data_IF_107464191083
#
_entry.id   IF_107464191083
#
_cell.length_a   1.000
_cell.length_b   1.000
_cell.length_c   1.000
_cell.angle_alpha   90.00
_cell.angle_beta   90.00
_cell.angle_gamma   90.00
#
_symmetry.space_group_name_H-M   'P 1'
#
loop_
_entity.id
_entity.type
_entity.pdbx_description
1 polymer ?
#
# COMPACT_ATOMS: atom_id res chain seq x y z
N UNK A 1 -12.50 -28.74 -60.42
CA UNK A 1 -12.45 -27.27 -59.41
C UNK A 1 -13.69 -26.92 -58.24
N UNK A 2 -12.64 -27.98 -57.18
CA UNK A 2 -13.22 -27.90 -55.48
C UNK A 2 -12.37 -27.96 -54.76
N UNK A 3 -11.44 -26.85 -54.23
CA UNK A 3 -10.80 -27.13 -53.19
C UNK A 3 -10.55 -25.38 -52.86
N UNK A 4 -11.17 -24.60 -52.44
CA UNK A 4 -10.92 -23.55 -51.50
C UNK A 4 -12.13 -23.04 -50.90
N UNK A 5 -12.15 -23.91 -49.66
CA UNK A 5 -13.05 -23.24 -48.70
C UNK A 5 -12.54 -24.15 -47.10
N UNK A 6 -12.01 -24.10 -46.93
CA UNK A 6 -11.10 -24.61 -45.25
C UNK A 6 -10.49 -23.93 -44.75
N UNK A 7 -10.31 -22.15 -44.76
CA UNK A 7 -9.07 -21.51 -44.23
C UNK A 7 -9.93 -20.27 -43.22
N UNK A 8 -10.96 -20.23 -43.48
CA UNK A 8 -11.56 -19.15 -42.80
C UNK A 8 -12.28 -19.17 -41.54
N UNK A 9 -12.09 -20.18 -40.64
CA UNK A 9 -12.75 -20.74 -39.14
C UNK A 9 -12.06 -20.89 -37.91
N UNK A 10 -10.84 -20.23 -38.26
CA UNK A 10 -9.40 -20.77 -37.30
C UNK A 10 -9.39 -19.25 -36.26
N UNK A 11 -9.81 -18.76 -36.46
CA UNK A 11 -9.40 -17.17 -36.18
C UNK A 11 -10.36 -16.64 -34.72
N UNK A 12 -11.67 -17.27 -34.53
CA UNK A 12 -12.86 -16.75 -33.99
C UNK A 12 -12.54 -17.54 -32.57
N UNK A 13 -12.23 -18.51 -32.29
CA UNK A 13 -11.80 -18.83 -30.66
C UNK A 13 -10.93 -18.43 -30.16
N UNK A 14 -10.44 -17.58 -30.11
CA UNK A 14 -8.75 -16.97 -29.27
C UNK A 14 -9.74 -16.03 -28.62
N UNK A 15 -10.92 -15.36 -28.43
CA UNK A 15 -11.44 -14.27 -28.44
C UNK A 15 -12.42 -14.58 -27.17
N UNK A 16 -12.24 -15.36 -26.31
CA UNK A 16 -13.02 -15.97 -25.26
C UNK A 16 -13.03 -16.16 -23.74
N UNK A 17 -11.37 -16.05 -23.65
CA UNK A 17 -10.85 -15.74 -22.70
C UNK A 17 -10.57 -14.57 -21.78
N UNK A 18 -10.81 -13.45 -22.30
CA UNK A 18 -10.87 -12.12 -22.18
C UNK A 18 -11.80 -11.39 -20.77
N UNK A 19 -12.62 -12.27 -20.73
CA UNK A 19 -13.02 -11.17 -19.36
C UNK A 19 -13.09 -12.47 -18.15
N UNK A 20 -12.37 -12.48 -17.13
CA UNK A 20 -12.20 -13.22 -15.63
C UNK A 20 -11.99 -11.21 -14.85
N UNK A 21 -13.24 -10.81 -15.06
CA UNK A 21 -13.49 -9.75 -14.05
C UNK A 21 -12.27 -9.87 -12.84
N UNK A 22 -11.68 -8.73 -12.75
CA UNK A 22 -11.14 -8.26 -11.51
C UNK A 22 -11.24 -8.41 -10.62
N UNK A 23 -10.79 -10.05 -10.09
CA UNK A 23 -10.73 -10.53 -8.44
C UNK A 23 -9.70 -9.40 -7.56
N UNK A 24 -10.19 -8.15 -7.35
CA UNK A 24 -9.19 -7.48 -6.14
C UNK A 24 -8.34 -8.37 -4.98
N UNK A 25 -7.60 -8.96 -5.53
CA UNK A 25 -6.42 -9.48 -4.81
C UNK A 25 -6.10 -8.17 -3.57
N UNK A 26 -7.07 -7.82 -2.62
CA UNK A 26 -6.63 -6.69 -1.63
C UNK A 26 -5.17 -7.73 -0.79
N UNK A 27 -3.79 -6.41 -1.42
CA UNK A 27 -2.99 -7.00 -0.54
C UNK A 27 -3.19 -7.11 0.87
N UNK A 28 -2.88 -8.26 1.43
CA UNK A 28 -2.94 -8.65 3.19
C UNK A 28 -2.06 -7.92 3.43
N UNK A 29 -0.82 -6.90 3.20
CA UNK A 29 -0.24 -6.42 3.60
C UNK A 29 -0.15 -5.55 4.79
N UNK A 30 -1.33 -4.52 4.87
CA UNK A 30 -1.44 -3.70 5.87
C UNK A 30 -2.30 -4.43 7.39
N UNK A 31 -3.45 -4.89 7.10
CA UNK A 31 -4.31 -5.46 8.18
C UNK A 31 -3.15 -6.62 8.85
N UNK A 32 -2.73 -7.30 8.32
CA UNK A 32 -1.97 -8.73 8.93
C UNK A 32 -0.69 -8.21 9.96
N UNK A 33 0.12 -6.92 9.22
CA UNK A 33 0.92 -6.31 9.91
C UNK A 33 0.69 -5.66 11.39
N UNK A 34 -0.89 -4.64 10.86
CA UNK A 34 -0.88 -4.02 12.10
C UNK A 34 -1.87 -4.88 12.93
N UNK A 35 -2.45 -6.32 12.83
CA UNK A 35 -2.92 -7.30 13.81
C UNK A 35 -1.77 -7.87 14.23
N UNK A 36 -0.45 -7.98 13.48
CA UNK A 36 0.62 -9.07 14.37
C UNK A 36 1.46 -7.70 15.62
N UNK A 37 1.49 -6.24 14.94
CA UNK A 37 1.60 -5.62 15.84
C UNK A 37 0.95 -5.07 17.52
N UNK A 38 -0.22 -5.00 17.07
CA UNK A 38 -0.55 -5.02 18.50
C UNK A 38 -0.81 -6.49 19.18
N UNK A 39 -0.99 -7.68 18.28
CA UNK A 39 -0.76 -8.50 19.06
C UNK A 39 0.75 -8.99 19.89
N UNK A 40 1.46 -8.46 19.23
CA UNK A 40 2.89 -7.90 20.12
C UNK A 40 3.62 -7.07 20.52
N UNK A 41 3.01 -6.29 20.42
CA UNK A 41 2.51 -5.00 21.22
C UNK A 41 2.02 -5.46 22.61
N UNK A 42 0.37 -6.11 22.84
CA UNK A 42 0.34 -6.22 23.76
C UNK A 42 0.77 -7.88 24.64
N UNK A 43 1.65 -8.91 23.43
CA UNK A 43 2.77 -9.38 24.36
C UNK A 43 3.72 -9.08 25.13
N UNK A 44 4.16 -8.01 24.55
CA UNK A 44 5.34 -7.43 25.06
C UNK A 44 5.43 -6.41 26.06
N UNK A 45 3.98 -5.46 26.49
CA UNK A 45 3.39 -4.96 27.18
C UNK A 45 2.97 -5.80 28.77
N UNK A 46 2.69 -7.24 28.19
CA UNK A 46 2.07 -8.19 29.34
C UNK A 46 3.82 -8.82 29.62
N UNK A 47 4.51 -8.95 28.85
CA UNK A 47 5.44 -9.20 29.27
C UNK A 47 6.72 -8.16 30.21
N UNK A 48 6.63 -7.21 29.93
CA UNK A 48 7.31 -6.18 30.70
C UNK A 48 6.79 -6.17 32.22
N UNK A 49 5.20 -6.40 31.80
CA UNK A 49 4.64 -6.04 33.54
C UNK A 49 5.04 -7.61 34.38
N UNK A 50 5.15 -8.74 33.66
CA UNK A 50 5.90 -9.83 34.14
C UNK A 50 6.82 -9.88 35.08
N UNK A 51 7.78 -8.94 34.35
CA UNK A 51 9.37 -8.99 34.68
C UNK A 51 9.39 -7.42 35.36
N UNK A 52 9.00 -6.87 35.79
CA UNK A 52 8.57 -5.60 36.62
C UNK A 52 7.78 -5.69 38.23
N UNK A 53 7.53 -6.76 38.14
CA UNK A 53 6.83 -7.80 39.23
C UNK A 53 7.04 -8.89 39.79
N UNK A 54 8.37 -9.24 39.25
CA UNK A 54 9.39 -10.57 39.81
C UNK A 54 8.76 -11.47 39.23
N UNK A 55 8.16 -11.65 38.22
CA UNK A 55 7.04 -13.01 37.94
C UNK A 55 5.69 -13.49 38.63
N UNK A 56 5.48 -12.45 39.20
CA UNK A 56 4.16 -12.37 40.19
C UNK A 56 3.15 -11.72 39.23
N UNK A 57 3.46 -11.09 38.33
CA UNK A 57 2.07 -10.45 37.51
C UNK A 57 1.59 -11.05 36.73
N UNK A 58 2.00 -12.29 36.18
CA UNK A 58 1.89 -13.64 35.45
C UNK A 58 0.40 -14.72 36.55
N UNK A 59 1.15 -14.65 37.41
CA UNK A 59 0.09 -15.57 38.59
C UNK A 59 -0.66 -14.66 38.61
N UNK A 60 -1.06 -13.36 38.70
CA UNK A 60 -2.42 -12.51 38.91
C UNK A 60 -3.51 -12.41 38.07
N UNK A 61 -2.46 -12.47 36.61
CA UNK A 61 -4.38 -12.45 35.43
C UNK A 61 -4.86 -13.87 35.78
N UNK A 62 -4.14 -14.71 36.06
CA UNK A 62 -5.33 -16.08 36.52
C UNK A 62 -5.37 -16.26 37.85
N UNK A 63 -5.07 -15.12 38.80
CA UNK A 63 -5.74 -15.27 40.13
C UNK A 63 -7.04 -15.49 40.24
N UNK A 64 -7.66 -16.49 40.26
CA UNK A 64 -8.48 -17.26 41.67
C UNK A 64 -7.55 -16.43 42.73
N UNK A 65 -7.53 -15.20 43.32
CA UNK A 65 -7.25 -14.36 43.93
C UNK A 65 -8.21 -14.46 45.08
N UNK A 66 -9.53 -14.65 45.09
CA UNK A 66 -10.31 -14.88 46.24
C UNK A 66 -10.53 -16.41 46.80
N UNK A 67 -10.59 -17.07 45.41
CA UNK A 67 -10.35 -18.86 45.49
C UNK A 67 -9.43 -19.21 46.32
N UNK A 68 -8.11 -18.81 46.09
CA UNK A 68 -6.73 -18.84 46.55
C UNK A 68 -6.87 -18.52 47.90
N UNK A 69 -7.35 -17.74 48.74
CA UNK A 69 -7.21 -17.02 49.85
C UNK A 69 -8.36 -17.64 50.92
N UNK A 70 -9.29 -18.62 50.45
CA UNK A 70 -10.01 -19.54 50.98
C UNK A 70 -9.59 -21.05 51.12
N UNK A 71 -8.70 -21.14 49.90
CA UNK A 71 -8.30 -22.51 49.61
C UNK A 71 -7.18 -22.81 51.08
N UNK A 72 -7.08 -24.41 51.42
CA UNK A 72 -6.31 -24.92 52.17
C UNK A 72 -4.43 -24.63 51.19
N UNK A 73 -3.63 -24.61 52.53
CA UNK A 73 -1.61 -24.33 52.04
C UNK A 73 -1.73 -25.23 51.10
N UNK A 74 -1.75 -26.22 50.66
CA UNK A 74 -1.44 -27.69 50.02
C UNK A 74 -2.15 -27.33 48.64
N UNK A 75 -3.25 -26.87 48.51
CA UNK A 75 -4.22 -26.35 47.15
C UNK A 75 -3.38 -25.00 46.18
N UNK A 76 -2.86 -24.53 47.01
CA UNK A 76 -2.18 -23.43 46.24
C UNK A 76 -0.89 -23.63 45.74
N UNK A 77 0.13 -24.65 45.67
CA UNK A 77 1.13 -25.23 45.45
C UNK A 77 1.01 -26.14 44.63
N UNK A 78 -0.53 -26.79 44.76
CA UNK A 78 -1.08 -27.65 43.30
C UNK A 78 -1.37 -26.69 42.12
N UNK A 79 -1.80 -25.54 42.72
CA UNK A 79 -2.48 -24.71 41.12
C UNK A 79 -1.14 -23.79 40.91
N UNK A 80 -0.41 -23.60 41.60
CA UNK A 80 0.79 -22.64 41.17
C UNK A 80 1.68 -23.69 39.81
N UNK A 81 1.95 -25.37 40.06
CA UNK A 81 2.63 -25.92 40.00
C UNK A 81 2.09 -26.34 38.20
N UNK A 82 0.73 -26.29 38.40
CA UNK A 82 -0.13 -26.67 37.42
C UNK A 82 -0.12 -25.50 36.55
N UNK A 83 -0.47 -24.55 37.09
CA UNK A 83 -0.59 -22.72 36.04
C UNK A 83 1.18 -22.89 35.66
N UNK A 84 2.19 -22.94 36.04
CA UNK A 84 3.64 -22.51 35.54
C UNK A 84 3.57 -24.07 34.51
N UNK A 85 3.50 -24.78 34.54
CA UNK A 85 3.30 -26.23 33.35
C UNK A 85 2.50 -25.70 32.21
N UNK A 86 1.08 -24.98 32.49
CA UNK A 86 0.51 -24.50 31.27
C UNK A 86 1.06 -23.23 30.92
N UNK A 87 1.69 -22.71 31.28
CA UNK A 87 2.51 -21.38 30.78
C UNK A 87 3.96 -21.52 29.85
N UNK A 88 4.46 -22.69 29.98
CA UNK A 88 5.73 -23.56 29.59
C UNK A 88 4.96 -23.60 28.37
N UNK A 89 3.52 -24.64 28.11
CA UNK A 89 3.20 -24.85 26.87
C UNK A 89 2.63 -24.07 26.18
N UNK A 90 1.65 -23.18 26.72
CA UNK A 90 1.58 -22.38 25.62
C UNK A 90 2.58 -21.28 25.26
N UNK A 91 3.07 -21.24 25.76
CA UNK A 91 5.01 -20.28 25.23
C UNK A 91 5.35 -21.16 23.63
N UNK A 92 5.72 -22.36 23.91
CA UNK A 92 6.08 -23.27 23.16
C UNK A 92 4.99 -23.51 22.14
N UNK A 93 4.22 -23.74 22.27
CA UNK A 93 3.05 -23.55 21.21
C UNK A 93 2.68 -22.20 20.40
N UNK A 94 3.07 -20.88 21.17
CA UNK A 94 2.71 -19.40 20.43
C UNK A 94 3.99 -19.67 19.57
N UNK A 95 5.24 -20.11 19.96
CA UNK A 95 6.36 -19.98 19.28
C UNK A 95 6.42 -20.71 18.02
N UNK A 96 5.52 -22.53 18.08
CA UNK A 96 5.17 -23.09 17.06
C UNK A 96 4.46 -22.73 15.98
N UNK A 97 3.37 -21.81 16.33
CA UNK A 97 2.38 -21.50 15.48
C UNK A 97 3.36 -19.65 14.55
N UNK A 98 3.60 -19.14 15.37
CA UNK A 98 5.06 -18.19 15.39
C UNK A 98 5.70 -18.36 13.74
N UNK A 99 6.60 -19.61 14.30
CA UNK A 99 6.96 -19.79 12.94
C UNK A 99 6.62 -20.65 11.93
N UNK A 100 5.06 -20.95 12.35
CA UNK A 100 4.33 -21.58 10.98
C UNK A 100 3.51 -20.70 10.30
N UNK A 101 3.55 -19.62 11.08
CA UNK A 101 2.88 -18.18 10.26
C UNK A 101 4.08 -17.28 9.28
N UNK A 102 5.17 -17.51 9.90
CA UNK A 102 6.18 -16.53 9.07
C UNK A 102 6.56 -17.89 7.85
N UNK A 103 6.71 -19.06 8.11
CA UNK A 103 6.93 -19.93 6.71
C UNK A 103 5.59 -19.94 6.00
N UNK A 104 4.38 -19.61 6.41
CA UNK A 104 3.43 -19.25 5.11
C UNK A 104 3.20 -18.08 4.66
N UNK A 105 3.39 -17.03 5.15
CA UNK A 105 3.68 -16.10 4.86
C UNK A 105 4.95 -15.77 3.40
N UNK A 106 6.18 -16.50 3.96
CA UNK A 106 7.20 -16.74 2.79
C UNK A 106 6.70 -17.22 1.57
N UNK A 107 5.92 -18.98 1.97
CA UNK A 107 5.37 -19.18 0.91
C UNK A 107 4.66 -18.78 0.28
N UNK A 108 3.80 -17.97 0.96
CA UNK A 108 2.89 -17.47 0.19
C UNK A 108 3.32 -16.66 -0.97
N UNK A 109 4.33 -15.94 -0.56
CA UNK A 109 5.13 -14.64 -1.72
C UNK A 109 6.09 -15.66 -2.36
N UNK A 110 6.04 -16.85 -2.21
CA UNK A 110 7.01 -18.03 -3.22
C UNK A 110 6.12 -18.09 -4.16
N UNK A 111 5.20 -18.47 -4.11
CA UNK A 111 4.03 -19.22 -4.22
C UNK A 111 3.69 -18.30 -5.64
N UNK A 112 3.16 -16.63 -5.37
CA UNK A 112 2.67 -15.36 -6.11
C UNK A 112 3.54 -15.11 -7.21
N UNK A 113 5.09 -15.22 -6.84
CA UNK A 113 6.43 -14.68 -7.65
C UNK A 113 6.06 -15.95 -8.74
N UNK A 114 5.81 -17.42 -8.27
CA UNK A 114 6.02 -18.67 -9.61
C UNK A 114 4.45 -18.09 -10.19
N UNK A 115 3.30 -17.67 -9.31
CA UNK A 115 2.09 -17.49 -10.72
C UNK A 115 2.41 -16.59 -11.42
N UNK A 116 2.54 -15.41 -10.99
CA UNK A 116 3.27 -13.86 -11.77
C UNK A 116 4.29 -14.19 -13.05
N UNK A 117 4.99 -15.06 -12.77
CA UNK A 117 6.09 -15.88 -14.03
C UNK A 117 5.62 -16.62 -14.71
N UNK A 118 4.91 -17.45 -14.48
CA UNK A 118 3.72 -18.40 -15.02
C UNK A 118 2.57 -17.43 -16.01
N UNK A 119 2.26 -16.14 -15.64
CA UNK A 119 1.10 -15.34 -16.26
C UNK A 119 1.80 -14.37 -16.71
N UNK A 120 2.75 -14.22 -16.62
CA UNK A 120 3.75 -13.22 -17.86
C UNK A 120 4.83 -13.85 -17.84
N UNK A 121 5.65 -14.63 -18.78
CA UNK A 121 6.29 -14.77 -19.17
C UNK A 121 7.49 -13.96 -20.04
N UNK A 122 8.47 -13.29 -19.52
CA UNK A 122 9.60 -12.39 -19.82
C UNK A 122 9.73 -11.19 -19.18
N UNK A 123 8.56 -10.82 -18.41
CA UNK A 123 8.32 -9.46 -17.49
C UNK A 123 8.90 -9.88 -15.87
N UNK A 124 9.82 -8.68 -15.88
CA UNK A 124 10.33 -9.03 -14.27
C UNK A 124 8.89 -8.92 -13.59
N UNK A 125 9.31 -9.02 -12.54
CA UNK A 125 8.30 -9.03 -11.46
C UNK A 125 8.09 -7.71 -10.73
N UNK A 126 7.44 -6.61 -10.60
CA UNK A 126 6.57 -5.79 -9.81
C UNK A 126 7.84 -5.96 -8.50
N UNK A 127 9.26 -5.28 -7.97
CA UNK A 127 9.47 -4.84 -7.43
C UNK A 127 8.64 -3.93 -6.02
N UNK A 128 8.38 -4.16 -4.65
CA UNK A 128 8.07 -3.06 -4.12
C UNK A 128 9.13 -1.73 -3.93
N UNK A 129 9.84 -1.43 -5.14
CA UNK A 129 10.90 -0.62 -4.74
C UNK A 129 9.22 0.55 -4.77
N UNK A 130 9.32 1.46 -4.33
CA UNK A 130 8.32 2.44 -4.32
C UNK A 130 9.33 3.40 -6.23
N UNK A 131 8.15 3.14 -7.00
CA UNK A 131 8.77 3.21 -8.54
C UNK A 131 9.02 4.67 -8.04
N UNK A 132 11.12 4.76 -8.21
CA UNK A 132 11.14 5.56 -8.58
C UNK A 132 10.57 6.21 -9.75
N UNK A 133 9.88 7.23 -10.06
CA UNK A 133 8.50 7.39 -11.13
C UNK A 133 9.62 8.08 -12.12
N UNK A 134 9.69 6.80 -13.38
CA UNK A 134 10.24 7.45 -14.12
C UNK A 134 9.65 8.80 -14.71
N UNK A 135 8.42 8.68 -14.87
CA UNK A 135 8.12 9.71 -15.09
C UNK A 135 8.15 11.42 -14.20
N UNK A 136 7.97 11.01 -13.19
CA UNK A 136 8.39 12.40 -12.02
C UNK A 136 10.02 12.78 -12.78
N UNK A 137 10.96 11.23 -12.90
CA UNK A 137 12.75 11.77 -12.66
C UNK A 137 12.58 13.10 -14.84
N UNK A 138 11.71 12.61 -15.39
CA UNK A 138 11.12 13.58 -16.58
C UNK A 138 11.02 14.70 -16.68
N UNK A 139 9.92 14.65 -15.62
CA UNK A 139 9.36 16.20 -15.33
C UNK A 139 10.06 16.94 -14.37
N UNK A 140 11.26 16.55 -13.65
CA UNK A 140 12.75 17.30 -12.86
C UNK A 140 13.77 17.87 -14.12
N UNK A 141 14.18 16.80 -15.40
CA UNK A 141 14.59 16.89 -16.03
C UNK A 141 14.25 18.12 -16.84
N UNK A 142 13.21 18.16 -17.30
CA UNK A 142 12.78 19.18 -18.05
C UNK A 142 12.53 20.50 -17.68
N UNK A 143 12.42 20.80 -15.90
CA UNK A 143 12.41 21.74 -15.18
C UNK A 143 13.35 22.83 -15.04
N UNK A 144 14.64 21.34 -15.60
CA UNK A 144 15.98 21.78 -15.23
C UNK A 144 16.71 22.77 -16.31
N UNK A 145 16.48 22.60 -17.59
CA UNK A 145 16.48 23.43 -18.54
C UNK A 145 16.42 24.47 -18.41
N UNK A 146 17.01 25.51 -19.85
CA UNK A 146 16.87 26.72 -19.50
C UNK A 146 15.83 27.45 -21.25
N UNK A 147 14.97 26.19 -21.19
CA UNK A 147 13.71 26.45 -22.37
C UNK A 147 12.75 26.23 -22.04
N UNK A 148 11.71 27.63 -22.28
CA UNK A 148 10.55 27.71 -21.71
C UNK A 148 9.22 26.68 -22.36
N UNK A 149 10.04 25.66 -23.78
CA UNK A 149 9.32 24.91 -24.28
C UNK A 149 9.02 23.51 -23.20
N UNK A 150 10.49 23.26 -22.36
CA UNK A 150 10.46 21.79 -21.69
C UNK A 150 9.73 22.42 -20.07
N UNK A 151 9.68 23.97 -19.70
CA UNK A 151 8.85 24.02 -18.82
C UNK A 151 7.54 23.99 -18.74
N UNK A 152 6.97 24.05 -19.91
CA UNK A 152 5.45 23.60 -20.33
C UNK A 152 5.37 22.43 -20.32
N UNK A 153 5.98 21.46 -21.01
CA UNK A 153 6.25 20.24 -20.75
C UNK A 153 6.27 19.99 -19.86
N UNK A 154 7.10 20.01 -18.61
CA UNK A 154 7.15 19.23 -17.37
C UNK A 154 5.64 19.52 -16.64
N UNK A 155 5.01 20.64 -16.95
CA UNK A 155 3.99 21.23 -15.96
C UNK A 155 2.73 20.27 -16.70
N UNK A 156 2.93 19.77 -18.01
CA UNK A 156 1.76 19.15 -18.83
C UNK A 156 1.86 17.22 -18.55
N UNK A 157 3.21 17.10 -18.68
CA UNK A 157 3.62 15.92 -18.02
C UNK A 157 3.46 15.26 -16.44
N UNK A 158 3.22 16.48 -15.51
CA UNK A 158 2.73 16.61 -14.17
C UNK A 158 1.68 16.57 -13.69
N UNK A 159 0.68 17.46 -14.81
CA UNK A 159 -0.82 17.17 -14.78
C UNK A 159 -1.08 15.95 -15.00
N UNK A 160 -0.94 15.12 -15.62
CA UNK A 160 -1.02 13.84 -16.15
C UNK A 160 -0.42 12.61 -15.45
N UNK A 161 0.62 13.00 -14.62
CA UNK A 161 0.61 12.06 -13.24
C UNK A 161 -0.34 12.18 -12.51
N UNK A 162 -0.52 13.61 -12.10
CA UNK A 162 -1.71 14.13 -11.19
C UNK A 162 -3.03 13.28 -11.45
N UNK A 163 -3.59 13.13 -12.64
CA UNK A 163 -4.55 12.69 -13.16
C UNK A 163 -4.61 10.76 -13.19
N UNK A 164 -3.61 10.28 -13.29
CA UNK A 164 -3.25 8.52 -12.80
C UNK A 164 -3.15 8.56 -11.13
N UNK A 165 -2.84 9.89 -10.72
CA UNK A 165 -2.77 9.38 -9.23
C UNK A 165 -4.06 9.91 -8.95
N UNK A 166 -5.11 10.84 -9.31
CA UNK A 166 -6.67 10.82 -8.58
C UNK A 166 -7.35 9.58 -9.03
N UNK A 167 -7.15 9.23 -10.12
CA UNK A 167 -7.68 7.65 -10.60
C UNK A 167 -7.68 6.37 -9.30
N UNK A 168 -6.18 6.76 -8.96
CA UNK A 168 -5.74 5.44 -7.86
C UNK A 168 -6.26 5.67 -6.70
N UNK A 169 -6.75 6.97 -6.24
CA UNK A 169 -7.36 7.44 -4.94
C UNK A 169 -8.58 7.21 -5.33
N UNK A 170 -9.36 6.45 -6.57
CA UNK A 170 -10.80 6.41 -6.67
C UNK A 170 -11.60 7.27 -7.10
N UNK A 171 -11.29 8.69 -7.33
CA UNK A 171 -11.57 9.85 -7.49
C UNK A 171 -12.32 9.95 -9.33
N UNK A 172 -13.70 9.30 -9.02
CA UNK A 172 -14.37 9.33 -10.53
C UNK A 172 -14.94 10.98 -11.56
N UNK A 173 -14.16 10.43 -12.42
CA UNK A 173 -14.69 12.15 -13.34
C UNK A 173 -14.19 12.06 -15.36
N UNK A 174 -14.76 12.64 -15.93
CA UNK A 174 -13.98 12.87 -17.16
C UNK A 174 -13.10 13.25 -17.38
N UNK A 175 -12.80 14.39 -16.35
CA UNK A 175 -11.43 15.54 -16.22
C UNK A 175 -11.10 15.86 -14.81
N UNK A 176 -9.72 15.58 -14.65
CA UNK A 176 -8.98 16.50 -13.53
C UNK A 176 -9.73 16.92 -12.39
N UNK A 177 -10.35 18.35 -13.17
CA UNK A 177 -11.42 19.55 -12.68
C UNK A 177 -12.60 18.77 -12.36
N UNK A 178 -12.72 17.75 -12.27
CA UNK A 178 -13.88 17.00 -12.30
C UNK A 178 -14.00 15.97 -10.91
N UNK A 179 -12.59 15.27 -11.24
CA UNK A 179 -12.13 14.22 -10.13
C UNK A 179 -11.86 14.95 -8.88
N UNK A 180 -11.49 16.50 -9.05
CA UNK A 180 -11.03 17.25 -7.84
C UNK A 180 -11.92 18.00 -7.27
N UNK A 181 -13.18 18.42 -7.68
CA UNK A 181 -14.39 18.56 -7.65
C UNK A 181 -14.91 17.66 -6.08
N UNK A 182 -14.72 16.27 -6.21
CA UNK A 182 -14.92 15.36 -5.58
C UNK A 182 -14.33 14.97 -4.15
N UNK A 183 -12.70 15.70 -4.35
CA UNK A 183 -11.97 15.50 -3.36
C UNK A 183 -12.68 16.10 -2.27
N UNK A 184 -12.55 15.66 -0.78
CA UNK A 184 -12.95 16.73 0.45
C UNK A 184 -11.83 17.12 1.00
N UNK A 185 -11.10 17.97 1.31
CA UNK A 185 -9.92 18.55 2.38
C UNK A 185 -9.76 17.87 3.53
N UNK A 186 -10.63 16.93 3.83
CA UNK A 186 -10.42 16.18 5.02
C UNK A 186 -9.41 14.95 4.88
N UNK A 187 -9.45 14.44 3.47
CA UNK A 187 -8.60 13.15 3.48
C UNK A 187 -7.45 13.74 2.12
N UNK A 188 -7.74 15.37 1.51
CA UNK A 188 -6.74 15.77 0.73
C UNK A 188 -6.30 17.11 0.92
N UNK A 189 -4.78 16.97 2.34
CA UNK A 189 -4.49 18.32 2.67
C UNK A 189 -3.87 19.29 1.51
N UNK A 190 -3.46 19.33 0.27
CA UNK A 190 -3.10 19.59 -0.56
C UNK A 190 -4.01 19.91 -1.79
N UNK A 191 -5.12 19.68 -1.47
CA UNK A 191 -6.05 19.87 -2.55
C UNK A 191 -6.11 21.07 -3.30
N UNK A 192 -5.76 22.26 -2.58
CA UNK A 192 -5.63 23.53 -2.86
C UNK A 192 -4.54 23.83 -3.81
N UNK A 193 -3.25 22.96 -4.21
CA UNK A 193 -2.40 23.25 -4.37
C UNK A 193 -2.04 22.44 -5.89
N UNK A 194 -3.26 21.59 -5.77
CA UNK A 194 -3.58 20.43 -7.22
C UNK A 194 -4.76 21.48 -8.11
N UNK A 195 -5.28 22.04 -7.25
CA UNK A 195 -5.98 22.78 -8.26
C UNK A 195 -5.43 24.27 -8.64
N UNK A 196 -4.49 24.81 -8.00
CA UNK A 196 -3.69 26.06 -8.60
C UNK A 196 -2.87 25.40 -9.60
N UNK A 197 -1.70 24.20 -9.35
CA UNK A 197 -1.62 23.95 -10.64
C UNK A 197 -2.23 23.32 -12.07
N UNK A 198 -3.36 22.79 -11.52
CA UNK A 198 -4.07 22.06 -12.73
C UNK A 198 -4.80 23.56 -13.63
N UNK A 199 -5.14 24.91 -12.85
CA UNK A 199 -5.50 25.78 -13.79
C UNK A 199 -4.28 26.32 -14.30
N UNK A 200 -3.22 26.65 -14.04
CA UNK A 200 -2.10 27.00 -14.66
C UNK A 200 -1.67 25.79 -15.86
N UNK A 201 -1.73 24.71 -15.88
CA UNK A 201 -1.88 23.58 -16.86
C UNK A 201 -3.10 24.13 -17.57
N UNK A 202 -4.24 24.32 -17.45
CA UNK A 202 -5.37 24.28 -18.44
C UNK A 202 -5.07 26.01 -19.14
N UNK A 203 -4.32 26.78 -18.26
CA UNK A 203 -4.15 27.97 -18.94
C UNK A 203 -3.36 28.13 -19.86
N UNK A 204 -2.03 27.25 -19.80
CA UNK A 204 -0.89 26.92 -21.03
C UNK A 204 -1.57 25.93 -22.26
N UNK A 205 -2.66 25.60 -21.75
CA UNK A 205 -3.10 24.37 -22.92
C UNK A 205 -3.88 25.17 -23.76
N UNK A 206 -4.77 26.35 -22.95
CA UNK A 206 -5.70 27.58 -24.16
C UNK A 206 -4.54 28.83 -24.73
N UNK A 207 -3.69 29.34 -23.95
CA UNK A 207 -3.00 30.38 -24.22
C UNK A 207 -1.81 30.02 -25.03
N UNK A 208 -1.52 28.63 -25.05
CA UNK A 208 -0.61 28.02 -26.03
C UNK A 208 1.23 29.07 -25.94
N UNK A 209 1.85 29.19 -26.64
CA UNK A 209 2.77 30.39 -26.70
C UNK A 209 2.54 31.24 -26.20
N UNK A 210 1.45 31.90 -26.18
CA UNK A 210 1.03 33.15 -26.19
C UNK A 210 0.86 32.99 -24.50
N UNK A 211 1.31 32.37 -23.43
CA UNK A 211 1.31 32.20 -22.31
C UNK A 211 2.88 32.64 -21.90
N UNK A 212 2.77 33.59 -21.06
CA UNK A 212 4.44 33.86 -20.23
C UNK A 212 4.25 33.33 -19.05
N UNK A 213 5.27 32.29 -19.16
CA UNK A 213 6.02 31.19 -18.72
C UNK A 213 7.67 31.37 -18.18
N UNK A 214 7.67 31.59 -16.74
CA UNK A 214 8.96 32.12 -16.49
C UNK A 214 9.32 31.13 -16.04
N UNK A 215 10.78 30.29 -15.76
CA UNK A 215 11.40 29.23 -15.02
C UNK A 215 10.96 29.45 -13.45
N UNK A 216 11.11 30.27 -12.99
CA UNK A 216 10.90 30.57 -11.71
C UNK A 216 8.94 30.26 -11.20
N UNK A 217 8.52 30.33 -12.09
CA UNK A 217 7.27 30.28 -11.50
C UNK A 217 6.55 28.44 -12.22
N UNK A 218 7.64 28.64 -13.45
CA UNK A 218 7.56 26.93 -13.61
C UNK A 218 7.80 25.83 -12.48
N UNK A 219 8.92 26.36 -11.51
CA UNK A 219 9.38 25.75 -10.54
C UNK A 219 8.91 25.79 -9.18
N UNK A 220 7.87 27.00 -9.01
CA UNK A 220 6.51 26.80 -8.05
C UNK A 220 5.52 25.85 -8.33
N UNK A 221 5.15 26.12 -9.83
CA UNK A 221 4.10 25.41 -10.42
C UNK A 221 4.44 24.05 -10.00
N UNK A 222 6.00 23.23 -10.48
CA UNK A 222 5.96 22.12 -10.12
C UNK A 222 6.41 21.78 -8.83
N UNK A 223 6.74 22.67 -8.05
CA UNK A 223 6.84 22.47 -6.11
C UNK A 223 5.03 22.21 -5.50
N UNK A 224 4.50 22.49 -5.91
CA UNK A 224 2.76 22.69 -5.80
C UNK A 224 2.63 21.03 -6.72
N UNK A 225 3.05 20.35 -7.43
CA UNK A 225 2.72 19.38 -7.90
C UNK A 225 3.47 18.33 -6.93
N UNK A 226 4.53 18.59 -6.84
CA UNK A 226 5.21 18.06 -5.83
C UNK A 226 4.91 17.63 -4.30
N UNK A 227 3.96 18.80 -3.88
CA UNK A 227 3.46 18.63 -2.38
C UNK A 227 2.31 17.80 -2.53
N UNK A 228 1.57 17.61 -3.50
CA UNK A 228 0.35 16.90 -4.30
C UNK A 228 1.34 15.60 -3.70
N UNK A 229 2.81 14.64 -4.72
CA UNK A 229 3.00 13.56 -4.70
C UNK A 229 3.08 12.64 -3.22
N UNK A 230 4.00 14.03 -2.54
CA UNK A 230 4.79 13.57 -1.33
C UNK A 230 3.94 13.24 -0.40
N UNK A 231 2.81 13.88 -0.50
CA UNK A 231 1.10 13.84 0.52
C UNK A 231 0.35 12.17 0.50
N UNK A 232 0.92 11.36 -0.87
CA UNK A 232 0.31 9.97 -0.75
C UNK A 232 0.98 9.61 -1.62
N UNK A 233 2.56 9.37 -0.80
CA UNK A 233 3.79 8.64 -0.80
C UNK A 233 4.04 8.38 -2.25
N UNK A 234 3.70 9.30 -3.48
CA UNK A 234 3.40 8.74 -4.75
C UNK A 234 5.09 9.14 -5.37
N UNK A 235 6.01 9.68 -4.91
CA UNK A 235 7.27 9.90 -5.16
C UNK A 235 8.24 9.73 -4.08
#
# INVERSE_FOLDING_TARGET
MAEEKKDFKKDDEDKKDGDKKGEVIFPVSGGAIIIFMILLMAFVARYNASVQDGGQGFQRLFTLEYILSITPEYIKDIVRDLSFSYVILANILSLFFLLGLVYALIKMLEVEKKWYKQIYPGNPIPQEDHPKNSKWELVLQHISTDNPSDWRLAILEADIILDNLLEQLGYIGDTIGDKLKKAVKADFETLDKAWEAHKIRNAIAHEGQDFTLTQREAERIIGLYQAVFNEFDYI
#
